data_IF_417801903407
#
_entry.id   IF_417801903407
#
_cell.length_a   1.000
_cell.length_b   1.000
_cell.length_c   1.000
_cell.angle_alpha   90.00
_cell.angle_beta   90.00
_cell.angle_gamma   90.00
#
_symmetry.space_group_name_H-M   'P 1'
#
loop_
_entity.id
_entity.type
_entity.pdbx_description
1 polymer ?
#
# COMPACT_ATOMS: atom_id res chain seq x y z
N UNK A 1 -31.50 38.38 -7.21
CA UNK A 1 -29.96 38.94 -6.91
C UNK A 1 -29.35 37.70 -5.85
N UNK A 2 -29.01 36.73 -6.59
CA UNK A 2 -27.38 36.09 -6.31
C UNK A 2 -27.55 35.43 -4.86
N UNK A 3 -28.28 34.15 -4.19
CA UNK A 3 -27.52 33.74 -3.09
C UNK A 3 -26.68 32.29 -3.22
N UNK A 4 -25.97 31.92 -4.07
CA UNK A 4 -25.88 30.46 -4.55
C UNK A 4 -24.80 31.17 -3.93
N UNK A 5 -24.36 30.61 -2.45
CA UNK A 5 -23.15 30.69 -1.79
C UNK A 5 -22.69 29.40 -2.47
N UNK A 6 -21.92 28.89 -3.74
CA UNK A 6 -20.78 27.69 -3.66
C UNK A 6 -20.03 28.33 -2.44
N UNK A 7 -19.97 27.21 -1.48
CA UNK A 7 -19.54 26.42 -0.74
C UNK A 7 -18.23 25.63 -1.65
N UNK A 8 -17.26 26.29 -2.04
CA UNK A 8 -16.46 25.79 -2.72
C UNK A 8 -15.95 24.27 -1.94
N UNK A 9 -16.30 24.11 -0.93
CA UNK A 9 -15.90 22.83 -0.18
C UNK A 9 -15.66 21.83 -0.77
N UNK A 10 -14.25 21.05 -1.26
CA UNK A 10 -13.98 19.93 -1.47
C UNK A 10 -14.75 18.78 -0.67
N UNK A 11 -15.24 18.17 -1.46
CA UNK A 11 -16.08 17.13 -0.96
C UNK A 11 -15.20 15.70 -1.11
N UNK A 12 -14.67 15.49 0.07
CA UNK A 12 -13.96 14.31 0.17
C UNK A 12 -14.72 13.06 0.24
N UNK A 13 -15.52 12.91 1.10
CA UNK A 13 -16.08 11.72 1.52
C UNK A 13 -17.05 11.23 -0.22
N UNK A 14 -17.14 12.02 -1.26
CA UNK A 14 -17.51 11.84 -2.49
C UNK A 14 -16.44 11.55 -3.08
N UNK A 15 -15.42 11.85 -2.92
CA UNK A 15 -13.78 11.36 -3.50
C UNK A 15 -13.80 9.96 -2.92
N UNK A 16 -13.92 9.57 -1.73
CA UNK A 16 -13.42 8.72 -1.10
C UNK A 16 -14.72 7.45 -1.63
N UNK A 17 -15.81 8.11 -1.70
CA UNK A 17 -16.95 6.82 -2.57
C UNK A 17 -16.62 6.44 -3.78
N UNK A 18 -16.30 7.76 -4.43
CA UNK A 18 -15.57 6.99 -6.24
C UNK A 18 -14.51 6.23 -5.98
N UNK A 19 -13.47 6.04 -4.93
CA UNK A 19 -12.32 5.43 -4.99
C UNK A 19 -13.12 3.80 -4.91
N UNK A 20 -14.02 3.59 -3.76
CA UNK A 20 -14.40 2.48 -3.82
C UNK A 20 -15.00 1.93 -4.85
N UNK A 21 -16.16 2.62 -5.53
CA UNK A 21 -16.80 2.45 -6.75
C UNK A 21 -15.25 2.19 -7.77
N UNK A 22 -14.90 2.65 -8.00
CA UNK A 22 -13.74 2.29 -9.19
C UNK A 22 -12.81 0.76 -8.82
N UNK A 23 -12.51 0.68 -7.97
CA UNK A 23 -12.16 -0.40 -6.73
C UNK A 23 -12.89 -1.80 -7.08
N UNK A 24 -14.02 -1.57 -7.03
CA UNK A 24 -14.94 -3.09 -7.26
C UNK A 24 -15.60 -3.29 -8.85
N UNK A 25 -15.24 -1.89 -9.34
CA UNK A 25 -15.06 -1.59 -10.60
C UNK A 25 -14.03 -2.93 -11.24
N UNK A 26 -12.46 -2.84 -10.52
CA UNK A 26 -11.55 -2.96 -11.38
C UNK A 26 -11.41 -4.68 -10.16
N UNK A 27 -11.49 -4.95 -9.20
CA UNK A 27 -11.98 -6.41 -9.11
C UNK A 27 -13.40 -7.03 -9.46
N UNK A 28 -13.96 -6.41 -10.39
CA UNK A 28 -14.86 -7.12 -11.87
C UNK A 28 -14.05 -7.18 -12.73
N UNK A 29 -13.15 -6.50 -13.45
CA UNK A 29 -12.33 -6.66 -14.35
C UNK A 29 -11.17 -7.90 -14.10
N UNK A 30 -10.96 -7.61 -13.40
CA UNK A 30 -9.94 -8.61 -12.63
C UNK A 30 -10.30 -9.72 -12.99
N UNK A 31 -11.25 -10.49 -12.28
CA UNK A 31 -12.28 -11.86 -12.54
C UNK A 31 -13.23 -11.80 -13.53
N UNK A 32 -13.44 -10.97 -14.83
CA UNK A 32 -13.54 -11.04 -16.17
C UNK A 32 -12.21 -11.23 -16.93
N UNK A 33 -11.25 -10.78 -16.87
CA UNK A 33 -10.03 -11.05 -17.43
C UNK A 33 -9.62 -12.29 -16.85
N UNK A 34 -9.45 -13.04 -15.77
CA UNK A 34 -9.12 -14.23 -15.01
C UNK A 34 -10.05 -15.54 -16.20
N UNK A 35 -11.68 -15.25 -16.37
CA UNK A 35 -12.28 -16.09 -16.72
C UNK A 35 -11.87 -16.44 -18.00
N UNK A 36 -11.64 -14.97 -19.30
CA UNK A 36 -11.24 -15.08 -20.36
C UNK A 36 -9.24 -15.63 -20.42
N UNK A 37 -8.58 -15.64 -19.43
CA UNK A 37 -7.50 -16.38 -19.90
C UNK A 37 -7.40 -17.64 -19.58
N UNK A 38 -8.80 -18.54 -18.64
CA UNK A 38 -8.83 -19.88 -18.48
C UNK A 38 -9.44 -20.31 -19.83
N UNK A 39 -10.43 -19.49 -20.20
CA UNK A 39 -11.75 -20.00 -21.35
C UNK A 39 -11.59 -20.46 -22.75
N UNK A 40 -10.64 -19.35 -22.77
CA UNK A 40 -10.20 -19.09 -24.06
C UNK A 40 -9.08 -19.83 -25.21
N UNK A 41 -9.18 -20.38 -26.41
CA UNK A 41 -8.88 -21.14 -26.72
C UNK A 41 -7.68 -20.47 -27.58
N UNK A 42 -7.51 -18.71 -27.99
CA UNK A 42 -6.58 -18.02 -28.51
C UNK A 42 -5.41 -18.25 -27.40
N UNK A 43 -4.18 -17.92 -27.67
CA UNK A 43 -3.24 -17.71 -27.00
C UNK A 43 -3.22 -16.60 -27.02
N UNK A 44 -3.26 -15.71 -28.27
CA UNK A 44 -3.41 -13.92 -27.77
C UNK A 44 -4.31 -13.22 -27.31
N UNK A 45 -5.34 -14.31 -27.18
CA UNK A 45 -6.34 -13.99 -26.19
C UNK A 45 -6.06 -13.77 -24.90
N UNK A 46 -5.60 -15.06 -24.49
CA UNK A 46 -5.46 -15.44 -23.29
C UNK A 46 -4.06 -14.51 -22.47
N UNK A 47 -3.14 -14.71 -23.66
CA UNK A 47 -2.23 -13.41 -23.40
C UNK A 47 -2.40 -11.96 -22.69
N UNK A 48 -3.47 -11.62 -23.83
CA UNK A 48 -4.45 -10.13 -23.55
C UNK A 48 -4.72 -9.80 -21.88
N UNK A 49 -5.51 -11.05 -21.59
CA UNK A 49 -6.41 -10.79 -20.40
C UNK A 49 -5.35 -11.68 -19.46
N UNK A 50 -4.39 -12.11 -19.02
CA UNK A 50 -3.35 -12.07 -18.65
C UNK A 50 -2.74 -10.74 -18.18
N UNK A 51 -2.56 -9.74 -19.20
CA UNK A 51 -1.64 -8.36 -18.63
C UNK A 51 -3.09 -7.58 -18.30
N UNK A 52 -4.27 -7.95 -18.57
CA UNK A 52 -5.24 -7.13 -17.66
C UNK A 52 -5.55 -7.21 -16.42
N UNK A 53 -5.22 -9.18 -16.36
CA UNK A 53 -5.63 -9.21 -14.95
C UNK A 53 -4.23 -8.68 -14.14
N UNK A 54 -3.22 -8.50 -14.17
CA UNK A 54 -1.79 -8.63 -13.96
C UNK A 54 -2.32 -6.85 -13.38
N UNK A 55 -3.01 -5.96 -14.29
CA UNK A 55 -2.39 -4.53 -14.02
C UNK A 55 -3.81 -4.42 -13.03
N UNK A 56 -4.82 -5.05 -13.37
CA UNK A 56 -5.80 -4.73 -12.26
C UNK A 56 -5.48 -5.40 -10.95
N UNK A 57 -4.90 -6.43 -10.69
CA UNK A 57 -4.36 -6.99 -9.21
C UNK A 57 -3.24 -5.77 -8.70
N UNK A 58 -2.48 -5.50 -9.86
CA UNK A 58 -1.10 -4.62 -9.29
C UNK A 58 -1.77 -3.30 -8.96
N UNK A 59 -3.19 -2.64 -9.42
CA UNK A 59 -4.00 -1.60 -9.25
C UNK A 59 -4.91 -1.49 -8.01
N UNK A 60 -5.15 -2.81 -7.25
CA UNK A 60 -6.03 -3.27 -6.16
C UNK A 60 -5.12 -3.24 -5.03
N UNK A 61 -4.02 -3.97 -5.13
CA UNK A 61 -2.69 -4.01 -4.26
C UNK A 61 -2.44 -2.40 -4.24
N UNK A 62 -2.07 -1.75 -4.68
CA UNK A 62 -1.36 -0.55 -4.22
C UNK A 62 -2.41 0.56 -4.11
N UNK A 63 -4.01 -0.15 -4.12
CA UNK A 63 -5.05 0.82 -3.05
C UNK A 63 -5.06 0.12 -2.06
N UNK A 64 -4.59 -1.14 -1.57
CA UNK A 64 -4.89 -1.52 -0.33
C UNK A 64 -3.70 -1.00 0.67
N UNK A 65 -2.31 -0.87 -0.26
CA UNK A 65 -1.23 -0.27 0.44
C UNK A 65 -1.18 1.11 1.15
N UNK A 66 -1.93 2.22 0.04
CA UNK A 66 -2.13 3.31 0.28
C UNK A 66 -3.06 3.63 1.74
N UNK A 67 -4.46 2.49 1.66
CA UNK A 67 -5.36 2.40 2.98
C UNK A 67 -4.65 2.29 4.09
N UNK A 68 -4.18 0.99 3.90
CA UNK A 68 -3.13 0.70 5.01
C UNK A 68 -1.97 1.63 5.94
N UNK A 69 -0.96 2.04 4.99
CA UNK A 69 -0.33 3.25 5.37
C UNK A 69 -0.69 4.62 6.33
N UNK A 70 -2.27 4.47 6.29
CA UNK A 70 -2.60 5.76 7.00
C UNK A 70 -3.03 4.97 8.64
N UNK A 71 -2.86 3.62 8.74
CA UNK A 71 -2.56 2.76 9.69
C UNK A 71 -1.47 3.12 10.87
N UNK A 72 -0.31 3.31 10.17
CA UNK A 72 1.27 2.97 10.69
C UNK A 72 1.70 4.50 11.81
N UNK A 73 0.65 5.52 11.55
CA UNK A 73 1.72 6.88 12.18
C UNK A 73 0.56 7.11 13.52
N UNK A 74 -0.24 5.51 13.79
CA UNK A 74 -1.28 6.40 15.06
C UNK A 74 -0.63 5.55 16.53
N UNK A 75 0.28 4.60 17.04
CA UNK A 75 0.31 4.36 18.11
C UNK A 75 1.72 4.08 18.47
N UNK A 76 3.14 4.47 18.23
CA UNK A 76 4.25 3.90 18.18
C UNK A 76 4.80 5.50 19.18
N UNK A 77 4.03 6.21 19.18
CA UNK A 77 5.20 7.62 19.88
C UNK A 77 4.79 7.96 21.84
N UNK A 78 3.96 7.01 22.30
CA UNK A 78 3.82 6.66 23.56
C UNK A 78 4.86 5.73 24.38
N UNK A 79 6.14 5.85 24.01
CA UNK A 79 7.41 4.89 24.58
C UNK A 79 8.27 6.07 25.23
N UNK A 80 7.50 6.96 25.66
CA UNK A 80 8.68 7.87 26.60
C UNK A 80 8.39 7.86 27.95
N UNK A 81 9.62 6.40 28.62
CA UNK A 81 10.40 6.37 29.67
C UNK A 81 11.92 5.92 29.08
N UNK A 82 12.78 6.51 28.45
CA UNK A 82 14.65 6.02 28.65
C UNK A 82 14.53 7.29 29.21
N UNK A 83 14.71 6.67 30.18
CA UNK A 83 16.02 7.19 30.93
C UNK A 83 17.03 7.23 30.76
N UNK A 84 17.45 8.22 30.66
CA UNK A 84 19.22 9.03 29.93
C UNK A 84 19.82 9.23 31.34
N UNK A 85 20.43 8.45 31.78
CA UNK A 85 20.98 8.34 32.94
C UNK A 85 22.64 7.09 33.05
N UNK A 86 23.56 7.87 32.81
CA UNK A 86 25.00 7.60 33.02
C UNK A 86 25.72 6.52 32.47
N UNK A 87 26.60 6.72 31.78
CA UNK A 87 28.14 5.62 31.00
C UNK A 87 28.46 4.68 32.11
N UNK A 88 28.68 3.45 31.40
CA UNK A 88 29.67 3.04 31.89
C UNK A 88 30.58 2.03 30.36
N UNK A 89 31.81 3.43 30.09
CA UNK A 89 32.85 2.61 28.97
C UNK A 89 33.68 1.34 29.94
N UNK A 90 33.55 0.28 30.41
CA UNK A 90 33.98 -0.63 30.58
C UNK A 90 33.69 -2.13 30.71
N UNK A 91 33.85 -2.48 29.52
CA UNK A 91 33.92 -4.07 29.10
C UNK A 91 34.84 -3.89 27.56
N UNK A 92 36.00 -3.88 27.82
CA UNK A 92 37.27 -3.76 27.07
C UNK A 92 37.88 -5.41 27.69
N UNK A 93 37.28 -6.31 26.93
CA UNK A 93 37.85 -7.47 26.90
C UNK A 93 38.14 -8.22 24.89
N UNK A 94 38.71 -8.38 24.79
CA UNK A 94 39.78 -9.01 23.90
C UNK A 94 39.14 -9.85 22.85
N UNK A 95 39.02 -9.59 21.90
CA UNK A 95 38.90 -10.06 20.23
C UNK A 95 40.48 -10.34 19.90
N UNK A 96 41.27 -12.09 20.34
CA UNK A 96 42.20 -11.82 19.26
C UNK A 96 42.12 -12.54 17.93
N UNK A 97 42.34 -11.28 17.06
CA UNK A 97 42.59 -11.41 15.60
C UNK A 97 44.13 -11.23 15.57
N UNK A 98 44.91 -12.02 15.30
CA UNK A 98 46.19 -12.06 14.80
C UNK A 98 46.43 -13.22 14.21
N UNK A 99 46.75 -14.03 13.26
CA UNK A 99 47.32 -13.47 11.73
C UNK A 99 48.84 -13.69 11.86
N UNK A 100 49.28 -15.00 11.24
CA UNK A 100 50.82 -15.20 10.83
C UNK A 100 51.62 -15.66 11.83
N UNK A 101 52.08 -16.90 11.82
CA UNK A 101 53.27 -17.25 10.68
C UNK A 101 53.65 -18.94 10.56
#
# INVERSE_FOLDING_TARGET
MNGQKNDDRVDVEALEDTMDEVLETLAVAEQAAAFVEANSTGEADRSRAGAVRRQAEAMLDAADEAVSDEGLFGEDLLGEDRDPSFEDPSAASARPTGLLH
#
